data_IF_135677695784
#
_entry.id   IF_135677695784
#
_cell.length_a   1.000
_cell.length_b   1.000
_cell.length_c   1.000
_cell.angle_alpha   90.00
_cell.angle_beta   90.00
_cell.angle_gamma   90.00
#
_symmetry.space_group_name_H-M   'P 1'
#
loop_
_entity.id
_entity.type
_entity.pdbx_description
1 polymer ?
#
# COMPACT_ATOMS: atom_id res chain seq x y z
N UNK A 1 -5.70 -29.51 -23.44
CA UNK A 1 -4.37 -29.20 -22.80
C UNK A 1 -4.65 -28.92 -21.57
N UNK A 2 -3.83 -29.33 -20.42
CA UNK A 2 -4.50 -29.44 -19.23
C UNK A 2 -3.47 -27.53 -18.67
N UNK A 3 -4.63 -26.38 -18.66
CA UNK A 3 -4.33 -25.03 -18.20
C UNK A 3 -3.58 -25.49 -16.90
N UNK A 4 -2.58 -25.15 -16.95
CA UNK A 4 -1.65 -24.99 -15.66
C UNK A 4 -1.93 -23.04 -14.98
N UNK A 5 -2.79 -23.22 -13.85
CA UNK A 5 -2.40 -22.10 -13.38
C UNK A 5 -3.92 -21.52 -12.70
N UNK A 6 -5.23 -22.04 -12.88
CA UNK A 6 -6.30 -22.09 -12.01
C UNK A 6 -6.66 -23.32 -10.72
N UNK A 7 -6.71 -23.86 -11.37
CA UNK A 7 -7.13 -25.54 -10.28
C UNK A 7 -5.91 -25.86 -9.61
N UNK A 8 -4.48 -26.08 -9.80
CA UNK A 8 -3.40 -26.33 -9.33
C UNK A 8 -3.06 -25.79 -7.89
N UNK A 9 -3.28 -23.93 -8.04
CA UNK A 9 -3.57 -22.46 -6.74
C UNK A 9 -3.91 -23.33 -6.09
N UNK A 10 -5.56 -23.63 -6.41
CA UNK A 10 -6.82 -24.01 -5.81
C UNK A 10 -6.36 -25.06 -4.58
N UNK A 11 -5.53 -26.17 -4.98
CA UNK A 11 -5.32 -27.66 -4.46
C UNK A 11 -4.23 -27.24 -3.36
N UNK A 12 -2.96 -25.90 -3.62
CA UNK A 12 -2.01 -26.07 -2.65
C UNK A 12 -2.61 -24.83 -1.46
N UNK A 13 -3.47 -24.17 -2.09
CA UNK A 13 -4.06 -23.01 -0.79
C UNK A 13 -4.89 -24.13 0.18
N UNK A 14 -5.71 -25.23 -0.89
CA UNK A 14 -6.98 -26.00 0.36
C UNK A 14 -5.67 -26.83 1.22
N UNK A 15 -4.56 -27.19 0.73
CA UNK A 15 -3.35 -28.21 1.99
C UNK A 15 -3.09 -27.09 2.74
N UNK A 16 -2.14 -25.99 2.41
CA UNK A 16 -2.06 -24.87 3.22
C UNK A 16 -3.04 -24.54 4.24
N UNK A 17 -4.84 -24.44 3.97
CA UNK A 17 -5.78 -24.38 4.96
C UNK A 17 -6.01 -25.44 5.49
N UNK A 18 -6.05 -26.44 5.19
CA UNK A 18 -6.12 -27.70 5.90
C UNK A 18 -4.77 -28.20 7.07
N UNK A 19 -3.55 -27.86 6.93
CA UNK A 19 -2.62 -27.90 7.78
C UNK A 19 -2.21 -26.51 8.84
N UNK A 20 -2.50 -25.36 8.53
CA UNK A 20 -2.44 -24.22 8.99
C UNK A 20 -4.16 -23.87 9.79
N UNK A 21 -5.00 -24.28 9.59
CA UNK A 21 -6.19 -23.57 9.53
C UNK A 21 -6.43 -22.40 9.29
N UNK A 22 -8.17 -23.05 8.64
CA UNK A 22 -8.58 -21.41 8.11
C UNK A 22 -8.39 -19.88 9.03
N UNK A 23 -7.87 -20.01 10.18
CA UNK A 23 -8.28 -18.64 11.45
C UNK A 23 -6.72 -18.39 11.32
N UNK A 24 -5.37 -19.39 10.75
CA UNK A 24 -4.23 -18.71 10.78
C UNK A 24 -3.71 -18.06 10.20
N UNK A 25 -4.30 -18.39 8.87
CA UNK A 25 -3.99 -17.59 7.39
C UNK A 25 -4.13 -16.47 7.61
N UNK A 26 -5.99 -15.74 7.65
CA UNK A 26 -5.97 -14.09 8.17
C UNK A 26 -5.46 -14.05 9.19
N UNK A 27 -4.55 -14.49 10.18
CA UNK A 27 -4.23 -13.86 11.96
C UNK A 27 -3.08 -13.53 11.36
N UNK A 28 -2.06 -14.29 10.53
CA UNK A 28 -0.90 -14.08 9.93
C UNK A 28 -0.63 -13.18 8.73
N UNK A 29 -1.65 -12.73 7.95
CA UNK A 29 -2.21 -11.70 7.48
C UNK A 29 -2.37 -10.04 8.13
N UNK A 30 -3.20 -9.88 8.79
CA UNK A 30 -3.39 -9.12 9.44
C UNK A 30 -1.88 -8.48 10.30
N UNK A 31 -1.15 -9.15 11.13
CA UNK A 31 0.37 -8.84 11.38
C UNK A 31 0.76 -8.53 10.74
N UNK A 32 1.18 -9.25 9.32
CA UNK A 32 1.97 -8.27 8.03
C UNK A 32 1.50 -7.34 7.79
N UNK A 33 0.42 -7.11 7.57
CA UNK A 33 -0.43 -6.03 7.25
C UNK A 33 -0.31 -5.01 7.95
N UNK A 34 -0.48 -4.98 9.03
CA UNK A 34 0.09 -4.09 10.11
C UNK A 34 1.62 -3.61 10.28
N UNK A 35 2.09 -4.36 10.21
CA UNK A 35 4.13 -4.22 9.95
C UNK A 35 4.13 -3.54 8.91
N UNK A 36 3.61 -3.99 7.77
CA UNK A 36 3.77 -3.83 6.28
C UNK A 36 3.27 -1.80 6.39
N UNK A 37 1.80 -1.36 7.09
CA UNK A 37 1.11 -0.41 7.42
C UNK A 37 2.63 0.89 8.20
N UNK A 38 3.12 -0.18 9.36
CA UNK A 38 3.62 0.90 10.24
C UNK A 38 5.34 1.08 9.46
N UNK A 39 5.51 0.12 8.58
CA UNK A 39 6.79 0.23 7.73
C UNK A 39 6.63 1.22 6.92
N UNK A 40 5.81 0.76 5.29
CA UNK A 40 5.02 2.11 5.24
C UNK A 40 4.91 4.03 5.63
N UNK A 41 4.71 4.15 6.78
CA UNK A 41 4.48 4.85 7.53
C UNK A 41 5.72 6.07 8.19
N UNK A 42 6.56 4.90 8.45
CA UNK A 42 7.66 5.37 9.50
C UNK A 42 9.08 6.05 7.78
N UNK A 43 9.19 5.12 6.60
CA UNK A 43 9.96 5.42 5.56
C UNK A 43 8.96 6.62 4.89
N UNK A 44 7.84 6.84 5.19
CA UNK A 44 6.81 8.01 4.92
C UNK A 44 7.36 9.15 5.52
N UNK A 45 7.50 9.02 6.55
CA UNK A 45 7.92 10.73 7.66
C UNK A 45 8.96 10.79 7.23
N UNK A 46 10.08 10.11 6.97
CA UNK A 46 11.19 10.16 6.60
C UNK A 46 11.48 10.92 5.24
N UNK A 47 11.08 10.51 3.90
CA UNK A 47 10.71 11.06 2.76
C UNK A 47 10.15 12.12 2.82
N UNK A 48 9.12 12.49 3.69
CA UNK A 48 8.05 14.11 4.16
C UNK A 48 9.24 14.83 4.22
N UNK A 49 9.88 14.43 5.58
CA UNK A 49 11.10 15.18 5.91
C UNK A 49 12.08 15.84 5.08
N UNK A 50 11.93 14.97 3.82
CA UNK A 50 13.14 16.01 2.81
C UNK A 50 11.70 16.36 1.82
N UNK A 51 10.81 16.03 1.54
CA UNK A 51 9.59 16.65 0.84
C UNK A 51 9.20 17.66 1.36
N UNK A 52 9.38 18.47 2.33
CA UNK A 52 9.16 20.24 2.97
C UNK A 52 10.55 20.96 2.25
N UNK A 53 9.90 20.59 1.05
CA UNK A 53 10.95 22.17 -0.08
C UNK A 53 10.48 21.85 -0.98
N UNK A 54 8.90 21.34 -1.51
CA UNK A 54 8.08 21.74 -2.45
C UNK A 54 6.50 22.02 -2.33
N UNK A 55 6.46 22.79 -1.51
CA UNK A 55 5.57 24.11 -1.68
C UNK A 55 5.35 25.09 -1.02
N UNK A 56 6.82 26.07 -1.43
CA UNK A 56 6.08 27.35 -1.29
C UNK A 56 6.33 28.15 -3.00
N UNK A 57 5.70 28.04 -3.87
CA UNK A 57 5.90 29.00 -4.77
C UNK A 57 3.92 28.24 -5.27
N UNK A 58 3.22 28.73 -4.72
CA UNK A 58 2.35 29.02 -6.03
C UNK A 58 2.25 30.94 -6.10
N UNK A 59 2.81 30.79 -7.43
CA UNK A 59 3.21 32.27 -8.17
C UNK A 59 2.04 33.14 -7.92
N UNK A 60 1.70 34.42 -6.93
CA UNK A 60 1.08 35.66 -7.51
C UNK A 60 1.14 35.92 -9.28
N UNK A 61 0.07 35.57 -9.33
CA UNK A 61 -0.47 36.39 -10.33
C UNK A 61 -1.52 35.64 -11.28
N UNK A 62 -2.93 36.14 -11.03
CA UNK A 62 -3.91 36.04 -11.63
C UNK A 62 -5.14 37.20 -10.66
N UNK A 63 -4.18 37.81 -11.02
CA UNK A 63 -5.20 39.75 -10.76
C UNK A 63 -4.83 40.32 -11.89
N UNK A 64 -4.90 39.69 -13.17
CA UNK A 64 -5.23 40.55 -13.71
C UNK A 64 -6.09 42.67 -13.55
N UNK A 65 -5.08 43.26 -13.41
CA UNK A 65 -5.05 44.63 -13.10
C UNK A 65 -6.29 45.54 -14.02
N UNK A 66 -6.59 46.53 -13.97
CA UNK A 66 -6.61 47.49 -12.47
C UNK A 66 -8.28 48.46 -12.59
N UNK A 67 -8.67 48.94 -12.07
CA UNK A 67 -10.07 50.10 -11.85
C UNK A 67 -9.35 50.89 -12.78
N UNK A 68 -10.22 51.02 -14.09
CA UNK A 68 -10.96 52.45 -14.39
C UNK A 68 -12.36 52.52 -14.92
#
# INVERSE_FOLDING_TARGET
MPTFGGPELWIVLLIVLVLFGGKKLPELMKGLGDGMKEFKKATRDDEDTRSVEKTTEKPISTHTEPRV
#
